data_IF_372698586414
#
_entry.id   IF_372698586414
#
_cell.length_a   1.000
_cell.length_b   1.000
_cell.length_c   1.000
_cell.angle_alpha   90.00
_cell.angle_beta   90.00
_cell.angle_gamma   90.00
#
_symmetry.space_group_name_H-M   'P 1'
#
loop_
_entity.id
_entity.type
_entity.pdbx_description
1 polymer ?
#
# COMPACT_ATOMS: atom_id res chain seq x y z
N UNK A 1 -9.28 43.12 6.20
CA UNK A 1 -9.24 43.44 5.17
C UNK A 1 -9.53 41.75 4.55
N UNK A 2 -10.91 42.17 3.93
CA UNK A 2 -11.75 40.70 3.53
C UNK A 2 -10.53 39.55 2.25
N UNK A 3 -9.87 38.65 2.87
CA UNK A 3 -9.45 37.77 1.93
C UNK A 3 -10.43 37.46 1.09
N UNK A 4 -10.51 37.65 -0.48
CA UNK A 4 -11.14 37.07 -1.79
C UNK A 4 -10.79 35.92 -1.73
N UNK A 5 -11.49 34.61 -1.29
CA UNK A 5 -11.48 33.36 -1.42
C UNK A 5 -12.04 32.82 -2.96
N UNK A 6 -11.24 32.30 -4.00
CA UNK A 6 -11.95 31.76 -5.32
C UNK A 6 -12.16 30.59 -4.56
N UNK A 7 -13.29 30.07 -5.08
CA UNK A 7 -13.44 28.59 -5.45
C UNK A 7 -14.10 28.33 -6.56
N UNK A 8 -13.62 26.67 -6.58
CA UNK A 8 -13.36 25.71 -8.37
C UNK A 8 -15.14 25.96 -8.16
N UNK A 9 -15.92 26.21 -9.24
CA UNK A 9 -17.20 26.16 -9.77
C UNK A 9 -17.79 24.51 -9.97
N UNK A 10 -16.35 23.97 -10.45
CA UNK A 10 -16.83 22.23 -10.90
C UNK A 10 -16.47 21.49 -9.06
N UNK A 11 -15.49 21.84 -8.56
CA UNK A 11 -15.68 21.04 -7.27
C UNK A 11 -15.06 21.66 -6.03
N UNK A 12 -15.56 22.87 -5.76
CA UNK A 12 -15.69 24.15 -4.84
C UNK A 12 -14.55 24.06 -3.83
N UNK A 13 -12.96 23.89 -4.46
CA UNK A 13 -11.43 23.68 -3.84
C UNK A 13 -11.92 25.22 -3.68
N UNK A 14 -11.60 26.28 -2.30
CA UNK A 14 -10.75 27.64 -2.18
C UNK A 14 -9.67 27.73 -2.38
N UNK A 15 -9.34 28.90 -2.94
CA UNK A 15 -8.06 29.19 -3.31
C UNK A 15 -7.76 30.62 -2.85
N UNK A 16 -6.56 31.16 -2.36
CA UNK A 16 -6.33 32.47 -1.76
C UNK A 16 -5.85 33.00 -2.63
N UNK A 17 -5.44 32.74 -3.91
CA UNK A 17 -4.56 33.50 -5.45
C UNK A 17 -5.99 33.38 -6.72
N UNK A 18 -6.56 34.03 -7.47
CA UNK A 18 -7.07 33.75 -8.26
C UNK A 18 -6.05 32.84 -9.40
N UNK A 19 -5.22 32.54 -9.61
CA UNK A 19 -4.23 32.08 -10.80
C UNK A 19 -4.17 30.65 -10.64
N UNK A 20 -4.24 30.38 -8.80
CA UNK A 20 -4.40 28.97 -8.52
C UNK A 20 -4.89 28.51 -8.67
N UNK A 21 -6.65 29.19 -8.62
CA UNK A 21 -7.95 28.29 -9.25
C UNK A 21 -7.35 28.24 -10.82
N UNK A 22 -6.83 29.46 -11.68
CA UNK A 22 -7.09 28.91 -12.74
C UNK A 22 -5.77 27.91 -13.05
N UNK A 23 -4.42 27.96 -12.85
CA UNK A 23 -4.56 26.27 -13.06
C UNK A 23 -4.87 25.44 -12.21
N UNK A 24 -5.55 25.33 -11.45
CA UNK A 24 -6.40 23.83 -11.46
C UNK A 24 -7.68 23.41 -12.05
N UNK A 25 -7.94 24.83 -12.61
CA UNK A 25 -9.28 24.45 -13.74
C UNK A 25 -9.11 23.30 -15.05
N UNK A 26 -7.32 24.19 -15.25
CA UNK A 26 -7.09 23.01 -16.60
C UNK A 26 -6.81 21.43 -16.06
N UNK A 27 -6.95 20.73 -14.77
CA UNK A 27 -7.52 19.23 -14.66
C UNK A 27 -8.97 18.73 -14.93
N UNK A 28 -9.84 20.30 -15.08
CA UNK A 28 -11.43 19.39 -14.86
C UNK A 28 -11.07 19.31 -17.01
N UNK A 29 -10.44 19.27 -17.23
CA UNK A 29 -10.26 19.42 -19.25
C UNK A 29 -10.32 18.27 -19.70
N UNK A 30 -11.33 17.98 -20.44
CA UNK A 30 -11.63 16.15 -21.19
C UNK A 30 -10.28 15.62 -21.22
N UNK A 31 -9.27 16.13 -21.38
CA UNK A 31 -8.01 15.65 -22.26
C UNK A 31 -6.62 15.34 -20.86
N UNK A 32 -7.69 16.27 -20.06
CA UNK A 32 -6.54 15.85 -18.83
C UNK A 32 -6.34 14.42 -18.21
N UNK A 33 -4.78 13.76 -18.29
CA UNK A 33 -4.73 12.32 -17.68
C UNK A 33 -4.81 12.56 -15.94
N UNK A 34 -5.12 13.75 -15.67
CA UNK A 34 -4.97 14.20 -14.12
C UNK A 34 -6.60 13.51 -13.42
N UNK A 35 -6.61 12.65 -12.81
CA UNK A 35 -8.02 12.95 -11.89
C UNK A 35 -8.18 13.82 -11.21
N UNK A 36 -9.17 14.79 -11.18
CA UNK A 36 -9.28 15.61 -9.98
C UNK A 36 -9.77 14.84 -8.42
N UNK A 37 -10.64 13.75 -8.91
CA UNK A 37 -10.95 12.90 -7.83
C UNK A 37 -10.20 12.48 -6.29
N UNK A 38 -9.20 12.18 -6.99
CA UNK A 38 -7.28 11.90 -5.91
C UNK A 38 -7.01 13.18 -5.02
N UNK A 39 -7.18 14.05 -5.56
CA UNK A 39 -6.90 14.80 -5.26
C UNK A 39 -7.87 15.80 -3.61
N UNK A 40 -9.03 15.35 -3.90
CA UNK A 40 -9.85 15.67 -3.24
C UNK A 40 -10.10 14.36 -2.10
N UNK A 41 -9.29 14.32 -1.21
CA UNK A 41 -9.48 13.09 -0.38
C UNK A 41 -10.27 14.56 0.74
N UNK A 42 -11.26 14.07 1.19
CA UNK A 42 -11.79 14.58 2.61
C UNK A 42 -10.63 14.60 3.94
N UNK A 43 -10.19 15.57 4.20
CA UNK A 43 -9.46 15.83 4.96
C UNK A 43 -9.58 15.21 6.33
N UNK A 44 -10.78 14.96 6.72
CA UNK A 44 -11.66 13.91 7.78
C UNK A 44 -11.11 12.56 7.36
N UNK A 45 -10.64 11.85 6.68
CA UNK A 45 -9.83 10.67 6.09
C UNK A 45 -8.65 10.79 5.86
N UNK A 46 -7.83 11.15 6.89
CA UNK A 46 -6.20 10.98 6.85
C UNK A 46 -6.06 10.03 7.09
N UNK A 47 -5.49 9.14 6.35
CA UNK A 47 -4.90 7.61 6.48
C UNK A 47 -3.80 7.54 7.45
N UNK A 48 -4.59 7.34 9.10
CA UNK A 48 -3.62 7.36 10.07
C UNK A 48 -3.46 5.66 10.34
N UNK A 49 -2.14 6.07 10.79
CA UNK A 49 -0.95 5.04 10.18
C UNK A 49 -1.80 3.98 11.75
N UNK A 50 -1.94 3.22 12.31
CA UNK A 50 -2.87 2.47 13.62
C UNK A 50 -0.83 1.98 14.03
N UNK A 51 -1.13 1.74 15.60
CA UNK A 51 0.12 1.06 16.20
C UNK A 51 0.30 -0.53 15.63
N UNK A 52 1.49 -1.04 14.82
CA UNK A 52 1.81 -2.22 14.41
C UNK A 52 1.08 -3.01 15.50
N UNK A 53 0.91 -2.78 16.46
CA UNK A 53 0.91 -4.22 17.73
C UNK A 53 -1.09 -4.19 17.26
N UNK A 54 -1.18 -5.32 17.07
CA UNK A 54 -2.57 -5.74 16.76
C UNK A 54 -3.41 -5.52 17.92
N UNK A 55 -3.08 -5.71 18.80
CA UNK A 55 -3.47 -5.40 20.12
C UNK A 55 -3.52 -3.94 20.88
N UNK A 56 -3.25 -3.12 20.28
CA UNK A 56 -3.20 -1.79 20.76
C UNK A 56 -3.58 -1.17 19.42
N UNK A 57 -5.20 -0.60 19.48
CA UNK A 57 -5.68 0.39 18.42
C UNK A 57 -5.88 2.06 18.35
N UNK A 58 -4.10 2.14 18.80
CA UNK A 58 -3.60 3.97 18.96
C UNK A 58 -3.68 3.94 17.26
N UNK A 59 -3.98 5.12 16.95
CA UNK A 59 -3.38 5.30 15.61
C UNK A 59 -2.82 6.73 15.48
N UNK A 60 -2.02 7.31 14.62
CA UNK A 60 -1.31 8.46 14.93
C UNK A 60 -1.18 9.27 12.95
N UNK A 61 -1.25 10.12 12.88
CA UNK A 61 -1.13 11.15 12.16
C UNK A 61 0.01 10.84 10.49
N UNK A 62 0.83 10.39 11.52
CA UNK A 62 2.39 10.26 11.07
C UNK A 62 2.74 9.18 11.17
N UNK A 63 3.58 8.44 10.62
CA UNK A 63 4.56 6.97 10.34
C UNK A 63 5.71 6.79 11.36
N UNK A 64 6.13 8.07 11.56
CA UNK A 64 7.12 8.02 12.22
C UNK A 64 6.64 8.34 14.02
N UNK A 65 5.58 8.62 14.44
CA UNK A 65 4.76 8.77 15.86
C UNK A 65 4.71 7.49 15.79
N UNK A 66 3.82 6.83 14.85
CA UNK A 66 2.90 5.51 15.59
C UNK A 66 4.28 4.84 15.47
N UNK A 67 5.72 4.75 15.19
CA UNK A 67 6.82 4.22 15.30
C UNK A 67 7.31 4.01 16.12
N UNK A 68 7.76 5.31 16.56
CA UNK A 68 8.06 6.01 18.17
C UNK A 68 7.04 5.11 19.49
N UNK A 69 6.09 5.48 19.05
CA UNK A 69 4.93 4.86 19.92
C UNK A 69 4.79 3.33 20.40
N UNK A 70 5.27 2.73 19.28
CA UNK A 70 5.39 1.43 19.17
C UNK A 70 6.85 0.78 19.73
N UNK A 71 7.68 1.63 19.97
CA UNK A 71 9.45 1.29 20.40
C UNK A 71 9.39 1.64 21.77
N UNK A 72 8.40 2.61 22.41
CA UNK A 72 8.58 3.24 23.62
C UNK A 72 7.25 2.65 24.31
N UNK A 73 6.28 2.24 23.86
CA UNK A 73 5.10 1.94 24.52
C UNK A 73 5.11 0.48 24.72
N UNK A 74 5.78 -0.35 23.36
CA UNK A 74 5.69 -1.67 23.20
C UNK A 74 6.97 -2.10 23.37
N UNK A 75 8.07 -2.10 24.19
CA UNK A 75 9.36 -1.91 23.84
C UNK A 75 9.94 -3.66 24.30
N UNK A 76 8.91 -4.51 24.73
CA UNK A 76 9.31 -6.14 24.73
C UNK A 76 8.13 -6.69 23.61
N UNK A 77 7.66 -5.78 22.31
CA UNK A 77 6.73 -6.56 21.28
C UNK A 77 7.82 -5.95 20.34
N UNK A 78 8.65 -7.44 19.69
CA UNK A 78 9.58 -7.34 18.62
C UNK A 78 8.79 -6.91 17.63
N UNK A 79 9.55 -5.83 16.58
CA UNK A 79 9.26 -5.34 15.36
C UNK A 79 8.60 -6.65 14.22
N UNK A 80 8.25 -7.27 14.60
CA UNK A 80 7.52 -8.92 13.87
C UNK A 80 6.20 -9.36 13.54
N UNK A 81 6.08 -9.64 12.58
CA UNK A 81 4.75 -10.08 12.40
C UNK A 81 4.68 -12.14 12.85
N UNK A 82 3.51 -12.58 13.82
CA UNK A 82 3.60 -13.74 14.03
C UNK A 82 2.48 -14.70 12.87
N UNK A 83 2.83 -15.83 13.01
CA UNK A 83 2.40 -16.74 12.04
C UNK A 83 1.13 -17.68 13.31
N UNK A 84 0.09 -17.22 13.32
CA UNK A 84 -1.00 -17.88 13.88
C UNK A 84 -1.04 -19.54 14.13
N UNK A 85 -0.46 -20.20 13.12
CA UNK A 85 -0.69 -21.68 12.43
C UNK A 85 0.51 -22.43 13.31
N UNK A 86 1.90 -21.73 13.32
CA UNK A 86 3.01 -21.89 13.87
C UNK A 86 3.77 -21.11 14.75
N UNK A 87 3.66 -20.26 15.14
CA UNK A 87 3.91 -19.16 15.96
C UNK A 87 5.11 -18.65 15.52
N UNK A 88 5.83 -18.94 14.25
CA UNK A 88 7.33 -17.94 13.74
C UNK A 88 6.78 -16.73 13.05
N UNK A 89 7.87 -15.95 13.48
CA UNK A 89 8.19 -14.80 13.51
C UNK A 89 8.81 -13.95 12.29
N UNK A 90 8.14 -12.98 11.47
CA UNK A 90 8.90 -12.69 10.06
C UNK A 90 8.74 -10.63 11.01
N UNK A 91 9.88 -10.08 10.26
CA UNK A 91 10.57 -9.15 10.43
C UNK A 91 9.72 -8.11 9.31
N UNK A 92 8.95 -8.53 8.10
CA UNK A 92 7.84 -7.78 7.30
C UNK A 92 6.84 -8.67 6.85
N UNK A 93 5.58 -8.07 7.01
CA UNK A 93 4.46 -8.77 6.76
C UNK A 93 4.47 -9.34 5.48
N UNK A 94 5.54 -8.76 4.35
CA UNK A 94 5.02 -9.61 3.18
C UNK A 94 5.45 -10.87 2.84
N UNK A 95 6.59 -11.03 4.17
CA UNK A 95 6.89 -12.33 4.55
C UNK A 95 6.47 -13.23 5.04
N UNK A 96 5.37 -13.34 6.01
CA UNK A 96 4.24 -13.51 6.75
C UNK A 96 2.93 -14.11 5.68
N UNK A 97 2.65 -13.19 4.97
CA UNK A 97 2.04 -13.90 3.90
C UNK A 97 2.19 -14.79 3.16
N UNK A 98 3.61 -14.62 2.39
CA UNK A 98 3.99 -15.45 1.58
C UNK A 98 4.40 -16.99 2.72
N UNK A 99 4.54 -16.87 3.46
CA UNK A 99 4.98 -18.17 4.90
C UNK A 99 3.28 -18.72 4.89
N UNK A 100 2.52 -17.60 4.95
CA UNK A 100 1.02 -18.63 5.20
C UNK A 100 0.23 -19.02 4.43
N UNK A 101 0.60 -18.54 2.90
CA UNK A 101 0.67 -19.26 1.84
C UNK A 101 1.41 -20.81 1.51
N UNK A 102 1.95 -20.96 2.48
CA UNK A 102 2.56 -22.23 2.56
C UNK A 102 1.68 -23.46 3.60
N UNK A 103 0.78 -22.88 4.46
CA UNK A 103 0.06 -23.59 5.03
C UNK A 103 -1.25 -23.43 4.38
N UNK A 104 -1.44 -22.96 3.40
CA UNK A 104 -2.47 -23.27 2.15
C UNK A 104 -2.28 -24.09 1.04
N UNK A 105 -3.12 -25.24 0.97
CA UNK A 105 -2.55 -26.17 -0.05
C UNK A 105 -3.29 -25.74 -1.95
N UNK A 106 -3.79 -24.47 -1.89
CA UNK A 106 -4.00 -23.08 -2.79
C UNK A 106 -2.85 -22.37 -3.48
N UNK A 107 -2.24 -23.65 -4.76
CA UNK A 107 -1.66 -22.89 -5.54
C UNK A 107 -2.00 -22.38 -6.60
N UNK A 108 -2.11 -20.81 -6.11
CA UNK A 108 -2.38 -20.35 -7.12
C UNK A 108 -1.75 -19.64 -8.73
N UNK A 109 -0.57 -19.96 -8.30
CA UNK A 109 0.29 -19.77 -9.83
C UNK A 109 1.33 -21.15 -10.02
N UNK A 110 0.60 -21.29 -11.30
CA UNK A 110 0.73 -22.74 -11.97
C UNK A 110 1.66 -22.21 -13.26
N UNK A 111 2.98 -23.14 -13.52
CA UNK A 111 3.72 -22.70 -14.91
C UNK A 111 2.97 -23.10 -16.01
N UNK A 112 2.68 -22.42 -17.00
CA UNK A 112 2.03 -22.51 -17.98
C UNK A 112 3.14 -23.83 -18.70
N UNK A 113 4.43 -23.76 -18.60
CA UNK A 113 5.46 -24.70 -19.40
C UNK A 113 5.00 -26.27 -19.30
N UNK A 114 4.97 -26.37 -17.59
CA UNK A 114 5.50 -28.08 -17.20
C UNK A 114 4.56 -28.20 -16.29
N UNK A 115 3.02 -27.21 -15.96
CA UNK A 115 2.10 -27.25 -14.86
C UNK A 115 2.37 -27.24 -13.71
N UNK A 116 3.50 -27.14 -13.03
CA UNK A 116 3.74 -27.50 -11.92
C UNK A 116 3.25 -25.70 -10.92
N UNK A 117 2.75 -25.85 -9.80
CA UNK A 117 1.49 -24.73 -9.34
C UNK A 117 2.72 -24.47 -8.25
N UNK A 118 2.71 -23.36 -7.76
CA UNK A 118 3.12 -22.74 -6.30
C UNK A 118 2.65 -22.02 -5.85
N UNK A 119 2.43 -22.19 -4.33
CA UNK A 119 1.86 -21.03 -3.90
C UNK A 119 2.27 -19.59 -3.45
N UNK A 120 3.87 -19.40 -3.70
CA UNK A 120 3.98 -18.14 -4.14
C UNK A 120 5.03 -17.60 -5.00
N UNK A 121 4.20 -16.52 -5.57
CA UNK A 121 4.67 -15.99 -6.98
C UNK A 121 5.72 -15.91 -6.70
N UNK A 122 6.89 -15.30 -6.03
CA UNK A 122 8.36 -15.41 -6.26
C UNK A 122 9.23 -17.18 -6.60
N UNK A 123 8.40 -17.70 -5.69
CA UNK A 123 9.09 -19.41 -6.17
C UNK A 123 8.81 -19.45 -8.03
N UNK A 124 7.33 -19.24 -7.91
CA UNK A 124 7.01 -19.29 -9.68
C UNK A 124 8.12 -18.46 -10.38
N UNK A 125 8.18 -17.30 -10.17
CA UNK A 125 8.99 -16.42 -11.32
C UNK A 125 10.55 -17.17 -11.26
N UNK A 126 10.89 -17.52 -10.03
CA UNK A 126 12.46 -18.07 -10.40
C UNK A 126 12.16 -19.26 -10.85
N UNK A 127 11.44 -20.20 -10.96
CA UNK A 127 11.11 -21.24 -11.83
C UNK A 127 11.13 -20.97 -13.09
N UNK A 128 10.11 -19.78 -13.26
CA UNK A 128 9.87 -19.32 -14.67
C UNK A 128 11.28 -19.11 -16.00
N UNK A 129 12.15 -18.35 -14.77
CA UNK A 129 13.23 -18.08 -14.96
C UNK A 129 14.32 -19.19 -15.15
N UNK A 130 14.17 -20.15 -14.48
CA UNK A 130 15.07 -20.90 -15.10
C UNK A 130 14.64 -22.39 -16.31
N UNK A 131 13.72 -22.07 -16.43
CA UNK A 131 13.06 -23.04 -17.21
C UNK A 131 13.24 -22.30 -18.95
N UNK A 132 13.43 -21.15 -18.93
CA UNK A 132 13.61 -19.96 -20.06
C UNK A 132 14.93 -20.47 -20.29
N UNK A 133 15.70 -20.91 -19.59
CA UNK A 133 16.98 -21.03 -19.59
C UNK A 133 17.76 -22.36 -20.35
N UNK A 134 16.38 -23.18 -19.46
CA UNK A 134 16.95 -24.78 -20.44
C UNK A 134 16.06 -24.82 -21.69
N UNK A 135 14.72 -23.78 -22.04
CA UNK A 135 14.36 -24.60 -23.33
C UNK A 135 15.10 -23.97 -24.21
N UNK A 136 15.71 -24.88 -25.61
CA UNK A 136 16.24 -24.84 -26.66
C UNK A 136 15.65 -23.28 -27.03
N UNK A 137 16.98 -22.37 -27.58
CA UNK A 137 16.64 -21.06 -28.24
C UNK A 137 16.13 -22.40 -30.08
N UNK A 138 14.95 -22.26 -30.39
CA UNK A 138 14.58 -22.23 -31.68
C UNK A 138 14.77 -21.07 -32.46
#
# INVERSE_FOLDING_TARGET
MDSTIWECPVCRKAFQKRYQLAWHAIMHDENSQVQCKKTHLDKSEREVFPCRLSTCNKSFLYKAVAAQHFQTEHPQNPLRFLCMLCKREFKHKGNLDAHIATHTTEKAHKCAICGKSFAVRSNHKRHQVRKKISEPLT
#
